data_IF_688571192911
#
_entry.id   IF_688571192911
#
_cell.length_a   1.000
_cell.length_b   1.000
_cell.length_c   1.000
_cell.angle_alpha   90.00
_cell.angle_beta   90.00
_cell.angle_gamma   90.00
#
_symmetry.space_group_name_H-M   'P 1'
#
loop_
_entity.id
_entity.type
_entity.pdbx_description
1 polymer ?
#
# COMPACT_ATOMS: atom_id res chain seq x y z
N UNK A 1 26.94 28.16 16.56
CA UNK A 1 26.61 27.85 14.84
C UNK A 1 25.83 26.22 15.08
N UNK A 2 24.52 26.40 15.68
CA UNK A 2 23.82 25.41 16.03
C UNK A 2 23.45 24.53 14.38
N UNK A 3 24.29 23.79 13.96
CA UNK A 3 23.80 22.27 13.06
C UNK A 3 22.67 21.81 13.66
N UNK A 4 21.76 22.52 12.74
CA UNK A 4 20.72 21.36 12.70
C UNK A 4 20.73 20.12 12.03
N UNK A 5 20.60 19.01 13.34
CA UNK A 5 21.12 17.77 12.67
C UNK A 5 19.22 17.64 12.30
N UNK A 6 19.23 17.73 10.70
CA UNK A 6 17.95 17.09 10.07
C UNK A 6 18.02 15.76 10.50
N UNK A 7 16.72 15.39 11.50
CA UNK A 7 16.36 13.71 11.38
C UNK A 7 16.01 13.55 10.02
N UNK A 8 16.96 12.49 9.56
CA UNK A 8 16.99 11.89 8.05
C UNK A 8 15.57 11.42 8.82
N UNK A 9 14.85 11.60 7.64
CA UNK A 9 13.47 10.68 7.84
C UNK A 9 13.45 8.98 7.08
N UNK A 10 12.77 8.46 8.41
CA UNK A 10 12.98 7.22 8.03
C UNK A 10 12.97 6.27 6.91
N UNK A 11 13.65 5.05 6.06
CA UNK A 11 14.01 4.99 4.73
C UNK A 11 13.21 3.86 5.53
N UNK A 12 12.42 3.00 3.90
CA UNK A 12 11.94 1.59 3.62
C UNK A 12 12.89 0.78 4.51
N UNK A 13 14.30 0.99 4.12
CA UNK A 13 15.55 -0.15 4.44
C UNK A 13 15.51 -0.05 6.15
N UNK A 14 14.83 0.51 7.04
CA UNK A 14 14.90 0.43 8.10
C UNK A 14 14.17 0.03 9.10
N UNK A 15 13.01 -0.41 8.21
CA UNK A 15 11.91 -1.28 8.86
C UNK A 15 12.30 -2.66 8.75
N UNK A 16 12.77 -3.66 9.19
CA UNK A 16 13.45 -4.77 9.72
C UNK A 16 12.39 -5.49 10.74
N UNK A 17 11.38 -6.81 9.86
CA UNK A 17 10.59 -8.14 10.39
C UNK A 17 11.66 -8.78 10.02
N UNK A 18 12.59 -9.50 11.41
CA UNK A 18 13.87 -10.73 11.24
C UNK A 18 13.29 -11.67 10.93
N UNK A 19 13.79 -12.78 10.11
CA UNK A 19 13.49 -14.19 9.77
C UNK A 19 12.06 -13.75 8.83
N UNK A 20 11.78 -12.69 7.88
CA UNK A 20 11.05 -13.13 7.15
C UNK A 20 10.80 -11.88 6.02
N UNK A 21 10.20 -12.44 4.92
CA UNK A 21 10.82 -11.95 3.65
C UNK A 21 9.13 -11.17 3.11
N UNK A 22 9.30 -10.11 2.74
CA UNK A 22 7.95 -9.44 1.40
C UNK A 22 7.99 -10.46 0.71
N UNK A 23 6.83 -11.55 -0.21
CA UNK A 23 6.62 -11.73 -1.14
C UNK A 23 5.55 -11.20 -1.88
N UNK A 24 4.67 -11.46 -3.15
CA UNK A 24 3.68 -11.04 -3.70
C UNK A 24 3.49 -11.81 -4.72
N UNK A 25 2.21 -12.32 -4.32
CA UNK A 25 1.17 -13.12 -5.60
C UNK A 25 0.87 -12.07 -6.44
N UNK A 26 1.23 -12.88 -8.31
CA UNK A 26 0.49 -12.20 -9.25
C UNK A 26 -1.29 -12.91 -9.47
N UNK A 27 -2.01 -11.66 -9.47
CA UNK A 27 -3.49 -11.84 -9.79
C UNK A 27 -3.59 -12.31 -11.21
N UNK A 28 -4.72 -12.68 -11.69
CA UNK A 28 -4.92 -13.09 -13.35
C UNK A 28 -5.16 -11.89 -14.01
N UNK A 29 -5.65 -10.66 -13.22
CA UNK A 29 -6.16 -9.18 -13.86
C UNK A 29 -4.65 -8.72 -13.83
N UNK A 30 -4.61 -7.66 -14.92
CA UNK A 30 -2.93 -6.74 -15.03
C UNK A 30 -2.92 -5.77 -14.00
N UNK A 31 -1.64 -6.05 -13.28
CA UNK A 31 -1.11 -5.35 -12.84
C UNK A 31 -1.34 -5.99 -10.90
N UNK A 32 -2.29 -6.54 -10.71
CA UNK A 32 -2.63 -7.14 -9.20
C UNK A 32 -1.22 -7.60 -8.97
N UNK A 33 -0.94 -7.04 -8.01
CA UNK A 33 0.18 -7.87 -7.37
C UNK A 33 0.13 -7.89 -5.41
N UNK A 34 -0.69 -8.97 -4.56
CA UNK A 34 -1.07 -9.45 -3.45
C UNK A 34 0.35 -9.15 -2.54
N UNK A 35 0.41 -8.14 -1.44
CA UNK A 35 1.87 -8.84 -0.60
C UNK A 35 1.06 -9.53 0.30
N UNK A 36 2.24 -10.27 0.70
CA UNK A 36 2.30 -11.27 1.85
C UNK A 36 3.67 -11.16 2.27
N UNK A 37 3.94 -11.55 3.78
CA UNK A 37 5.62 -12.25 4.39
C UNK A 37 5.19 -13.78 4.54
N UNK A 38 6.47 -14.29 4.23
CA UNK A 38 7.18 -15.43 4.59
C UNK A 38 8.00 -15.48 5.87
N UNK A 39 7.77 -16.03 7.01
CA UNK A 39 8.54 -16.70 7.83
C UNK A 39 9.25 -17.62 7.60
N UNK A 40 10.60 -17.44 7.58
CA UNK A 40 11.47 -18.80 7.33
C UNK A 40 11.71 -19.67 8.86
N UNK A 41 11.28 -20.98 8.71
CA UNK A 41 11.22 -22.03 10.06
C UNK A 41 12.68 -22.33 10.33
N UNK A 42 13.28 -22.53 11.01
CA UNK A 42 14.83 -23.59 11.25
C UNK A 42 14.52 -25.11 10.98
N UNK A 43 15.20 -25.79 10.33
CA UNK A 43 15.02 -27.33 9.92
C UNK A 43 14.67 -27.98 12.01
N UNK A 44 13.76 -29.13 11.17
CA UNK A 44 13.42 -29.68 12.85
C UNK A 44 14.21 -31.13 12.89
N UNK A 45 14.84 -30.93 13.80
CA UNK A 45 15.80 -32.62 14.05
C UNK A 45 15.06 -33.61 14.79
N UNK A 46 15.64 -34.82 13.98
CA UNK A 46 14.25 -35.42 14.91
C UNK A 46 15.16 -36.63 15.80
N UNK A 47 14.18 -37.41 16.30
CA UNK A 47 14.78 -38.32 17.53
C UNK A 47 16.14 -39.08 16.94
N UNK A 48 15.56 -39.73 15.49
CA UNK A 48 16.63 -40.61 15.07
C UNK A 48 17.93 -39.52 13.95
N UNK A 49 18.36 -38.86 14.32
CA UNK A 49 18.89 -37.50 13.96
C UNK A 49 18.45 -36.59 12.64
N UNK A 50 17.80 -37.59 11.82
CA UNK A 50 17.47 -36.81 10.67
C UNK A 50 16.83 -35.15 10.82
N UNK A 51 17.23 -34.47 9.47
CA UNK A 51 17.28 -33.13 9.75
C UNK A 51 16.22 -33.18 8.53
N UNK A 52 14.42 -32.35 8.99
CA UNK A 52 13.39 -31.78 8.19
C UNK A 52 13.26 -30.64 7.88
N UNK A 53 13.42 -30.11 6.78
CA UNK A 53 12.97 -29.10 6.56
C UNK A 53 11.86 -28.30 6.52
N UNK A 54 11.40 -27.00 7.34
CA UNK A 54 10.46 -26.74 7.31
C UNK A 54 10.07 -25.69 6.30
N UNK A 55 8.78 -25.76 5.61
CA UNK A 55 8.08 -24.78 4.55
C UNK A 55 7.86 -23.22 5.62
N UNK A 56 8.48 -22.15 4.88
CA UNK A 56 8.21 -20.88 5.66
C UNK A 56 6.35 -21.01 5.19
N UNK A 57 6.53 -20.04 6.73
CA UNK A 57 4.57 -19.53 7.15
C UNK A 57 4.50 -18.41 6.57
N UNK A 58 3.30 -18.43 5.81
CA UNK A 58 2.73 -17.62 4.46
C UNK A 58 1.56 -16.76 5.97
N UNK A 59 1.89 -15.54 5.90
CA UNK A 59 0.74 -14.24 6.71
C UNK A 59 0.82 -13.12 6.23
N UNK A 60 -0.62 -12.86 6.51
CA UNK A 60 -0.99 -11.56 6.13
C UNK A 60 -0.06 -10.46 6.38
N UNK A 61 0.10 -9.44 5.45
CA UNK A 61 1.16 -8.12 5.40
C UNK A 61 0.52 -6.95 5.41
N UNK A 62 0.04 -6.23 6.21
CA UNK A 62 -0.58 -4.57 5.82
C UNK A 62 0.88 -3.44 6.06
N UNK A 63 1.99 -4.04 5.98
CA UNK A 63 3.39 -2.97 6.23
C UNK A 63 3.15 -2.38 4.22
N UNK A 64 2.93 -2.37 4.18
CA UNK A 64 2.70 -1.85 2.43
C UNK A 64 4.11 -2.28 1.80
N UNK A 65 4.90 -1.20 1.17
CA UNK A 65 5.76 -1.25 0.53
C UNK A 65 7.21 -0.89 1.55
N UNK A 66 7.45 -0.67 2.42
CA UNK A 66 7.60 0.39 3.52
C UNK A 66 8.84 -0.64 4.27
N UNK A 67 7.85 -2.30 4.06
CA UNK A 67 9.57 -3.27 4.60
C UNK A 67 9.82 -4.23 3.46
N UNK A 68 9.31 -3.93 1.95
CA UNK A 68 10.26 -4.13 1.01
C UNK A 68 11.38 -3.84 -0.10
N UNK A 69 12.59 -4.04 0.67
CA UNK A 69 14.22 -3.85 0.01
C UNK A 69 14.19 -3.73 -1.18
N UNK A 70 13.42 -4.09 -1.92
CA UNK A 70 13.45 -3.53 -3.36
C UNK A 70 12.30 -2.34 -3.67
N UNK A 71 12.12 -1.68 -2.69
CA UNK A 71 10.98 -0.62 -3.14
C UNK A 71 11.75 1.23 -1.98
N UNK A 72 11.72 1.70 -2.80
CA UNK A 72 12.90 2.65 -2.18
C UNK A 72 11.51 3.43 -1.43
N UNK A 73 10.81 4.12 -0.48
CA UNK A 73 9.81 5.01 -0.23
C UNK A 73 10.27 6.24 0.45
N UNK A 74 9.86 7.16 0.24
CA UNK A 74 9.75 8.60 0.80
C UNK A 74 8.64 9.29 0.84
N UNK A 75 8.78 9.66 1.99
CA UNK A 75 7.61 10.35 2.68
C UNK A 75 6.93 11.46 2.15
N UNK A 76 8.16 12.16 1.48
CA UNK A 76 7.99 13.32 0.47
C UNK A 76 7.05 13.46 -0.73
N UNK A 77 7.71 12.13 -1.43
CA UNK A 77 6.68 11.59 -2.29
C UNK A 77 5.82 11.06 -2.42
N UNK A 78 5.42 10.51 -1.37
CA UNK A 78 4.29 9.73 -1.12
C UNK A 78 4.53 8.06 -2.00
N UNK A 79 3.74 7.52 -1.48
CA UNK A 79 3.51 6.14 -2.58
C UNK A 79 2.88 5.66 -3.58
N UNK A 80 3.53 5.25 -4.31
CA UNK A 80 2.94 4.63 -6.15
C UNK A 80 1.79 4.61 -5.99
N UNK A 81 1.14 4.96 -6.99
CA UNK A 81 -0.70 4.76 -6.82
C UNK A 81 -0.91 3.82 -7.46
N UNK A 82 -0.66 2.24 -7.04
CA UNK A 82 -0.46 0.82 -7.63
C UNK A 82 -2.23 0.77 -7.92
N UNK A 83 -3.03 1.34 -8.15
CA UNK A 83 -4.69 1.33 -8.52
C UNK A 83 -5.28 2.39 -9.30
N UNK A 84 -4.43 3.39 -9.94
CA UNK A 84 -4.67 3.86 -10.42
C UNK A 84 -5.03 4.04 -11.57
N UNK A 85 -3.86 3.09 -12.09
CA UNK A 85 -4.31 2.36 -13.46
C UNK A 85 -5.86 1.74 -13.74
N UNK A 86 -6.10 0.45 -12.74
CA UNK A 86 -7.72 0.20 -12.07
C UNK A 86 -8.45 0.79 -12.73
N UNK A 87 -8.19 2.14 -11.80
CA UNK A 87 -9.74 3.09 -11.69
C UNK A 87 -9.65 3.51 -12.98
N UNK A 88 -9.32 4.21 -13.68
CA UNK A 88 -9.06 4.61 -14.98
C UNK A 88 -9.20 3.93 -16.06
N UNK A 89 -9.09 2.69 -16.33
CA UNK A 89 -8.94 1.93 -17.08
C UNK A 89 -10.99 1.45 -17.39
N UNK A 90 -11.34 1.49 -16.07
CA UNK A 90 -12.51 1.30 -15.98
C UNK A 90 -13.73 2.30 -17.02
N UNK A 91 -13.40 3.11 -16.92
CA UNK A 91 -13.67 4.98 -18.07
C UNK A 91 -14.82 4.92 -17.63
N UNK A 92 -15.16 4.92 -16.16
CA UNK A 92 -16.24 5.45 -15.38
C UNK A 92 -15.66 6.97 -14.46
N UNK A 93 -14.18 6.95 -14.56
CA UNK A 93 -14.22 8.09 -13.85
C UNK A 93 -13.51 9.37 -14.66
N UNK A 94 -13.38 10.90 -14.10
CA UNK A 94 -12.49 12.22 -14.53
C UNK A 94 -12.48 12.77 -13.25
N UNK A 95 -10.56 13.18 -14.53
CA UNK A 95 -10.35 14.14 -13.37
C UNK A 95 -10.98 15.60 -12.79
N UNK A 96 -10.77 16.18 -12.10
CA UNK A 96 -11.43 17.46 -12.05
C UNK A 96 -10.40 18.13 -10.97
N UNK A 97 -10.15 19.33 -10.79
CA UNK A 97 -9.80 20.10 -10.50
C UNK A 97 -9.34 20.26 -8.35
N UNK A 98 -10.34 19.58 -7.76
CA UNK A 98 -10.40 19.50 -6.59
C UNK A 98 -10.84 20.61 -6.15
N UNK A 99 -11.41 19.94 -4.06
CA UNK A 99 -11.35 21.76 -3.90
C UNK A 99 -10.32 22.63 -3.26
N UNK A 100 -10.63 23.62 -2.87
CA UNK A 100 -9.52 24.61 -2.29
C UNK A 100 -9.34 24.43 -1.17
N UNK A 101 -8.11 24.45 -0.46
CA UNK A 101 -7.95 24.20 1.12
C UNK A 101 -7.80 25.13 1.72
N UNK A 102 -8.81 24.98 2.79
CA UNK A 102 -9.30 26.35 3.51
C UNK A 102 -8.65 26.52 4.68
N UNK A 103 -8.23 27.65 5.65
CA UNK A 103 -7.84 27.75 7.12
C UNK A 103 -8.44 27.04 8.15
N UNK A 104 -9.50 26.71 7.73
CA UNK A 104 -10.95 26.23 8.90
C UNK A 104 -10.43 24.36 8.80
N UNK A 105 -9.79 24.18 8.13
CA UNK A 105 -8.80 22.49 7.07
C UNK A 105 -7.86 22.38 8.29
N UNK A 106 -6.90 23.56 8.56
CA UNK A 106 -5.95 23.62 9.23
C UNK A 106 -5.72 24.35 10.83
N UNK A 107 -7.18 24.29 11.21
CA UNK A 107 -7.93 24.61 12.48
C UNK A 107 -7.40 26.20 12.62
N UNK A 108 -7.40 27.02 11.60
CA UNK A 108 -7.17 28.77 11.95
C UNK A 108 -8.80 29.68 11.40
N UNK A 109 -8.73 30.16 12.07
CA UNK A 109 -9.96 31.15 11.89
C UNK A 109 -10.04 32.23 10.62
N UNK A 110 -8.69 32.31 10.51
CA UNK A 110 -8.76 33.97 9.11
C UNK A 110 -7.83 33.36 8.21
N UNK A 111 -7.84 33.77 7.10
CA UNK A 111 -6.84 33.68 5.99
C UNK A 111 -5.80 34.53 6.25
N UNK A 112 -4.62 34.24 5.91
CA UNK A 112 -3.18 35.15 6.61
C UNK A 112 -2.87 34.27 7.77
N UNK A 113 -3.80 33.75 8.84
CA UNK A 113 -2.76 33.14 9.73
C UNK A 113 -1.91 31.79 9.60
N UNK A 114 -2.31 30.98 8.51
CA UNK A 114 -1.24 30.08 7.71
C UNK A 114 -0.16 30.28 7.35
N UNK A 115 -0.12 31.79 6.56
CA UNK A 115 1.61 32.43 6.70
C UNK A 115 2.44 32.17 7.76
N UNK A 116 1.50 32.86 9.12
CA UNK A 116 2.58 33.00 10.08
C UNK A 116 3.00 31.34 10.58
N UNK A 117 2.02 30.67 10.43
CA UNK A 117 2.55 28.74 10.59
C UNK A 117 3.55 28.28 9.85
N UNK A 118 3.16 28.86 8.38
CA UNK A 118 4.65 28.51 7.67
C UNK A 118 5.53 28.98 7.87
N UNK A 119 6.31 29.99 8.61
CA UNK A 119 6.72 30.59 8.70
C UNK A 119 7.93 30.33 10.20
N UNK A 120 7.30 29.17 10.98
CA UNK A 120 7.55 28.93 12.27
C UNK A 120 8.48 27.88 12.24
N UNK A 121 9.45 27.86 12.94
CA UNK A 121 10.66 26.81 12.88
C UNK A 121 10.39 25.29 13.77
N UNK A 122 9.13 25.71 14.83
CA UNK A 122 7.81 24.20 15.22
C UNK A 122 6.86 24.44 14.94
N UNK A 123 6.70 22.96 14.73
CA UNK A 123 5.39 23.03 14.27
C UNK A 123 4.44 23.75 12.90
N UNK A 124 5.53 23.89 11.77
CA UNK A 124 5.36 24.52 10.77
C UNK A 124 4.33 23.63 9.74
N UNK A 125 3.42 24.65 9.25
CA UNK A 125 2.05 24.45 8.70
C UNK A 125 2.87 23.93 6.65
N UNK A 126 3.03 22.66 6.44
CA UNK A 126 4.29 22.11 5.87
C UNK A 126 2.62 21.32 4.46
N UNK A 127 2.45 22.15 3.39
CA UNK A 127 1.96 21.05 2.48
C UNK A 127 2.45 19.85 2.08
N UNK A 128 1.36 19.22 1.56
CA UNK A 128 2.25 17.56 1.15
C UNK A 128 3.09 17.63 0.06
N UNK A 129 3.86 17.84 -0.43
CA UNK A 129 5.03 17.96 -1.64
C UNK A 129 4.66 16.69 -2.62
N UNK A 130 4.33 15.63 -2.54
CA UNK A 130 3.99 14.38 -3.47
C UNK A 130 2.54 14.62 -3.99
N UNK A 131 2.06 15.76 -3.75
CA UNK A 131 0.82 15.59 -4.52
C UNK A 131 0.60 16.17 -5.87
N UNK A 132 1.16 15.62 -6.59
CA UNK A 132 1.47 15.71 -8.33
C UNK A 132 0.04 15.34 -8.98
N UNK A 133 -1.03 14.58 -8.57
CA UNK A 133 -1.67 13.89 -9.00
C UNK A 133 -3.49 14.47 -9.13
N UNK A 134 -4.12 14.66 -10.17
CA UNK A 134 -5.64 15.28 -10.47
C UNK A 134 -6.62 14.58 -9.81
N UNK A 135 -7.07 14.98 -8.39
CA UNK A 135 -8.37 13.95 -7.97
C UNK A 135 -9.33 13.47 -9.36
N UNK A 136 -10.07 12.12 -8.51
CA UNK A 136 -10.77 11.65 -9.99
C UNK A 136 -12.02 11.91 -9.42
N UNK A 137 -13.16 12.14 -9.96
CA UNK A 137 -14.75 11.89 -9.39
C UNK A 137 -15.49 10.70 -10.71
N UNK A 138 -16.47 10.31 -10.46
CA UNK A 138 -17.20 10.06 -11.22
C UNK A 138 -17.67 10.77 -12.62
N UNK A 139 -18.10 10.15 -13.55
CA UNK A 139 -18.61 10.72 -14.56
C UNK A 139 -19.79 11.24 -14.68
N UNK A 140 -20.92 12.30 -14.80
CA UNK A 140 -22.02 12.36 -15.10
C UNK A 140 -22.85 10.85 -15.43
N UNK A 141 -24.06 10.56 -14.49
CA UNK A 141 -24.35 9.24 -14.84
C UNK A 141 -23.95 8.03 -14.60
N UNK A 142 -22.30 7.78 -14.00
CA UNK A 142 -21.43 6.69 -13.89
C UNK A 142 -21.77 6.57 -12.24
N UNK A 143 -21.61 5.35 -11.93
CA UNK A 143 -21.16 4.87 -10.58
C UNK A 143 -20.19 4.23 -9.69
N UNK A 144 -19.02 4.39 -9.17
CA UNK A 144 -17.73 4.10 -8.86
C UNK A 144 -17.67 3.18 -7.75
N UNK A 145 -19.25 2.85 -6.72
CA UNK A 145 -18.61 2.17 -5.94
C UNK A 145 -18.05 0.59 -6.23
N UNK A 146 -18.05 -0.13 -5.63
CA UNK A 146 -17.36 -1.83 -5.52
C UNK A 146 -18.83 -1.82 -5.19
N UNK A 147 -19.49 -2.04 -4.63
CA UNK A 147 -21.05 -2.33 -4.67
C UNK A 147 -22.22 -2.36 -6.13
N UNK A 148 -21.69 -1.50 -6.74
CA UNK A 148 -22.31 -0.87 -7.71
C UNK A 148 -21.87 -2.07 -9.07
N UNK A 149 -20.37 -2.63 -8.84
CA UNK A 149 -20.06 -2.93 -9.93
C UNK A 149 -20.28 -4.59 -9.40
N UNK A 150 -20.28 -4.99 -7.88
CA UNK A 150 -20.72 -6.73 -7.89
C UNK A 150 -22.20 -6.45 -7.84
N UNK A 151 -23.11 -5.90 -7.58
CA UNK A 151 -24.67 -5.78 -8.23
C UNK A 151 -25.18 -6.29 -9.75
N UNK A 152 -23.87 -5.71 -10.79
CA UNK A 152 -23.75 -6.31 -11.97
C UNK A 152 -23.01 -7.36 -12.12
N UNK A 153 -23.05 -7.93 -11.45
CA UNK A 153 -21.55 -9.05 -11.54
C UNK A 153 -20.59 -9.18 -12.36
N UNK A 154 -19.82 -7.82 -12.02
CA UNK A 154 -18.88 -7.30 -12.38
C UNK A 154 -17.65 -7.49 -11.30
N UNK A 155 -16.45 -8.18 -11.56
CA UNK A 155 -15.26 -8.30 -10.66
C UNK A 155 -14.33 -7.51 -11.06
N UNK A 156 -13.92 -6.75 -10.37
CA UNK A 156 -13.22 -5.30 -10.26
C UNK A 156 -11.76 -5.94 -10.10
N UNK A 157 -10.48 -5.57 -10.09
CA UNK A 157 -9.33 -5.73 -9.91
C UNK A 157 -8.54 -6.10 -8.13
N UNK A 158 -10.23 -4.54 -7.49
CA UNK A 158 -9.80 -5.04 -6.31
C UNK A 158 -10.10 -5.87 -5.18
N UNK A 159 -11.62 -6.67 -6.24
CA UNK A 159 -12.30 -7.96 -5.66
C UNK A 159 -11.24 -8.96 -5.78
N UNK A 160 -10.62 -9.08 -6.79
CA UNK A 160 -9.15 -10.53 -7.60
C UNK A 160 -8.51 -10.50 -6.14
N UNK A 161 -7.94 -8.92 -5.80
CA UNK A 161 -7.09 -8.67 -5.01
C UNK A 161 -7.46 -9.10 -3.26
N UNK A 162 -8.29 -9.17 -2.99
CA UNK A 162 -8.69 -9.23 -1.71
C UNK A 162 -9.25 -10.48 -1.81
N UNK A 163 -10.06 -11.98 -3.04
CA UNK A 163 -9.83 -12.82 -2.90
C UNK A 163 -8.62 -13.90 -2.48
N UNK A 164 -7.51 -13.35 -3.47
CA UNK A 164 -6.37 -13.72 -3.02
C UNK A 164 -5.61 -13.58 -1.85
N UNK A 165 -5.78 -12.45 -1.42
CA UNK A 165 -5.13 -12.07 -0.14
C UNK A 165 -5.55 -12.75 1.19
N UNK A 166 -7.16 -13.16 0.81
CA UNK A 166 -7.93 -13.77 1.92
C UNK A 166 -7.96 -15.06 1.73
N UNK A 167 -7.44 -15.64 0.65
CA UNK A 167 -7.37 -17.17 0.46
C UNK A 167 -5.33 -17.77 1.24
N UNK A 168 -5.02 -17.07 1.60
CA UNK A 168 -3.45 -17.37 1.88
C UNK A 168 -2.56 -17.95 1.54
N UNK A 169 -3.06 -18.14 0.01
CA UNK A 169 -2.19 -19.14 -0.85
C UNK A 169 -2.36 -20.86 -0.02
N UNK A 170 -3.97 -21.07 0.38
CA UNK A 170 -4.20 -22.01 0.25
C UNK A 170 -4.40 -22.94 -0.94
N UNK A 171 -5.35 -22.39 -2.01
CA UNK A 171 -5.50 -22.79 -3.32
C UNK A 171 -3.97 -23.36 -4.08
N UNK A 172 -3.32 -23.19 -3.97
CA UNK A 172 -1.54 -23.41 -4.57
C UNK A 172 -1.16 -24.17 -3.55
N UNK A 173 -1.36 -24.63 -1.86
CA UNK A 173 -0.87 -25.12 -1.27
C UNK A 173 -1.52 -26.97 -1.48
N UNK A 174 -2.84 -26.14 -1.62
CA UNK A 174 -4.38 -27.41 -2.37
C UNK A 174 -3.63 -28.15 -4.42
N UNK A 175 -2.99 -27.13 -4.69
CA UNK A 175 -2.48 -27.53 -5.60
C UNK A 175 -1.12 -28.88 -6.19
N UNK A 176 -0.91 -28.25 -4.80
CA UNK A 176 0.63 -28.69 -4.51
C UNK A 176 0.66 -30.17 -3.92
N UNK A 177 -0.13 -30.46 -3.36
CA UNK A 177 -0.96 -31.68 -2.49
C UNK A 177 -1.80 -32.64 -3.88
N UNK A 178 -2.45 -31.81 -4.47
CA UNK A 178 -3.12 -33.07 -5.57
C UNK A 178 -2.11 -33.46 -6.85
N UNK A 179 -1.14 -32.70 -7.03
CA UNK A 179 -0.17 -32.78 -7.77
C UNK A 179 1.18 -33.59 -7.79
N UNK A 180 1.07 -34.09 -6.51
CA UNK A 180 2.32 -34.64 -5.32
C UNK A 180 1.69 -36.25 -5.28
#
# INVERSE_FOLDING_TARGET
MSETTERREGRSDEVRLPNSRKIYIEGTQRGVRVPFREIALNPTRNFNGQIEENDPVRVYDTSGPWDDAAVRCDVREGLAALRRDWIIARGDVEEYTGREVKPEDNGYLTLGAEEYAKAKDKGRLEPFPGLRRAPLRAKPGSRVTQMHYARRGQITPEMEFIAIRENLGRETALEMLVNN
#
